data_IF_626621252049
#
_entry.id   IF_626621252049
#
_cell.length_a   1.000
_cell.length_b   1.000
_cell.length_c   1.000
_cell.angle_alpha   90.00
_cell.angle_beta   90.00
_cell.angle_gamma   90.00
#
_symmetry.space_group_name_H-M   'P 1'
#
loop_
_entity.id
_entity.type
_entity.pdbx_description
1 polymer ?
#
# COMPACT_ATOMS: atom_id res chain seq x y z
N UNK A 1 -20.30 -26.02 -12.93
CA UNK A 1 -20.76 -24.85 -12.92
C UNK A 1 -20.47 -24.01 -11.96
N UNK A 2 -20.73 -24.42 -10.41
CA UNK A 2 -20.47 -23.41 -9.28
C UNK A 2 -18.89 -23.04 -9.21
N UNK A 3 -17.36 -23.74 -9.94
CA UNK A 3 -16.39 -23.32 -9.68
C UNK A 3 -16.37 -22.17 -10.56
N UNK A 4 -17.01 -21.91 -12.30
CA UNK A 4 -16.39 -21.11 -12.86
C UNK A 4 -17.56 -19.77 -12.16
N UNK A 5 -18.44 -19.87 -11.82
CA UNK A 5 -19.31 -18.80 -11.07
C UNK A 5 -18.28 -18.05 -9.99
N UNK A 6 -17.81 -19.02 -8.66
CA UNK A 6 -16.61 -18.60 -8.17
C UNK A 6 -15.82 -17.88 -9.06
N UNK A 7 -15.07 -18.83 -9.87
CA UNK A 7 -13.92 -17.47 -10.77
C UNK A 7 -14.31 -16.44 -10.69
N UNK A 8 -15.50 -15.79 -11.46
CA UNK A 8 -16.37 -15.27 -11.60
C UNK A 8 -16.09 -14.01 -10.95
N UNK A 9 -17.10 -14.34 -9.65
CA UNK A 9 -17.34 -13.53 -8.36
C UNK A 9 -15.50 -13.16 -7.98
N UNK A 10 -14.38 -14.05 -7.81
CA UNK A 10 -13.03 -13.70 -7.69
C UNK A 10 -12.29 -12.80 -8.55
N UNK A 11 -12.84 -12.63 -9.98
CA UNK A 11 -12.34 -11.74 -10.92
C UNK A 11 -13.03 -10.55 -10.80
N UNK A 12 -14.28 -10.35 -10.16
CA UNK A 12 -14.71 -9.16 -9.86
C UNK A 12 -14.78 -8.30 -9.12
N UNK A 13 -14.13 -8.75 -7.84
CA UNK A 13 -13.22 -8.59 -6.89
C UNK A 13 -12.10 -8.02 -7.15
N UNK A 14 -11.36 -8.64 -7.91
CA UNK A 14 -9.82 -8.23 -8.44
C UNK A 14 -9.84 -7.08 -8.96
N UNK A 15 -11.37 -6.74 -9.87
CA UNK A 15 -11.24 -5.76 -11.17
C UNK A 15 -11.78 -4.58 -10.17
N UNK A 16 -12.05 -4.92 -8.96
CA UNK A 16 -12.50 -3.79 -7.51
C UNK A 16 -11.55 -3.42 -6.90
N UNK A 17 -10.77 -4.02 -6.75
CA UNK A 17 -8.96 -4.06 -6.16
C UNK A 17 -8.53 -2.89 -7.00
N UNK A 18 -7.96 -3.49 -8.67
CA UNK A 18 -8.29 -2.67 -9.61
C UNK A 18 -8.14 -1.24 -9.97
N UNK A 19 -9.24 -0.98 -9.06
CA UNK A 19 -10.34 0.23 -9.53
C UNK A 19 -9.22 1.00 -8.79
N UNK A 20 -8.47 1.00 -8.24
CA UNK A 20 -7.29 2.22 -7.25
C UNK A 20 -6.25 1.52 -7.63
N UNK A 21 -5.33 2.51 -7.95
CA UNK A 21 -3.72 2.66 -7.43
C UNK A 21 -3.55 3.79 -6.75
N UNK A 22 -2.83 3.45 -5.86
CA UNK A 22 -2.60 3.98 -4.68
C UNK A 22 -0.85 4.39 -4.18
N UNK A 23 0.13 5.23 -4.54
CA UNK A 23 0.94 5.33 -3.88
C UNK A 23 1.06 6.24 -3.02
N UNK A 24 1.35 5.43 -1.89
CA UNK A 24 2.35 6.50 -0.67
C UNK A 24 3.76 6.43 0.08
N UNK A 25 4.50 7.67 0.08
CA UNK A 25 5.65 7.94 0.62
C UNK A 25 5.31 8.49 1.72
N UNK A 26 6.31 7.73 3.05
CA UNK A 26 6.52 8.21 4.29
C UNK A 26 7.95 8.29 4.28
N UNK A 27 8.24 9.65 4.98
CA UNK A 27 9.66 9.32 5.69
C UNK A 27 9.69 9.38 7.06
N UNK A 28 10.71 9.35 7.80
CA UNK A 28 10.67 9.77 9.32
C UNK A 28 11.14 8.37 10.18
N UNK A 29 11.28 8.31 11.49
CA UNK A 29 11.89 7.16 12.34
C UNK A 29 10.26 6.03 12.83
N UNK A 30 10.74 4.74 12.69
CA UNK A 30 9.88 3.52 13.54
C UNK A 30 10.73 3.16 14.21
N UNK A 31 10.02 2.96 15.32
CA UNK A 31 10.75 2.00 16.31
C UNK A 31 9.60 1.07 16.82
N UNK A 32 10.29 -0.33 16.85
CA UNK A 32 9.17 -1.27 16.84
C UNK A 32 9.65 -2.50 18.07
N UNK A 33 8.81 -2.52 19.19
CA UNK A 33 9.56 -3.28 20.01
C UNK A 33 9.01 -4.89 19.77
N UNK A 34 9.66 -5.91 19.81
CA UNK A 34 9.40 -7.30 18.76
C UNK A 34 9.28 -8.24 20.21
N UNK A 35 8.25 -7.49 21.31
CA UNK A 35 7.88 -8.49 22.43
C UNK A 35 6.38 -8.98 22.22
N UNK A 36 6.00 -10.13 22.34
CA UNK A 36 4.53 -10.20 22.52
C UNK A 36 3.99 -10.13 23.97
N UNK A 37 2.88 -9.74 24.40
CA UNK A 37 2.39 -9.45 25.67
C UNK A 37 2.68 -10.80 26.95
N UNK A 38 2.81 -12.21 26.44
CA UNK A 38 3.57 -12.99 26.82
C UNK A 38 4.76 -13.26 27.09
N UNK A 39 5.82 -12.79 26.49
CA UNK A 39 6.94 -12.81 27.11
C UNK A 39 7.48 -13.54 25.41
N UNK A 40 6.81 -13.59 24.40
CA UNK A 40 7.44 -14.38 23.72
C UNK A 40 7.95 -13.50 22.66
N UNK A 41 9.33 -13.68 21.95
CA UNK A 41 9.99 -12.85 20.74
C UNK A 41 8.95 -13.27 19.75
N UNK A 42 8.59 -12.08 19.06
CA UNK A 42 8.03 -12.22 17.56
C UNK A 42 9.32 -12.10 16.75
N UNK A 43 9.39 -13.17 15.76
CA UNK A 43 10.53 -13.07 14.63
C UNK A 43 9.90 -12.15 13.41
N UNK A 44 11.31 -11.67 13.19
CA UNK A 44 10.67 -10.58 11.71
C UNK A 44 9.93 -10.88 10.93
N UNK A 45 10.09 -12.54 9.94
CA UNK A 45 9.13 -12.78 9.18
C UNK A 45 7.67 -12.86 9.52
N UNK A 46 7.55 -12.90 10.65
CA UNK A 46 5.89 -13.16 11.06
C UNK A 46 5.75 -11.32 11.82
N UNK A 47 6.29 -10.24 11.36
CA UNK A 47 5.73 -9.69 11.64
C UNK A 47 4.54 -8.98 10.33
N UNK A 48 3.49 -8.52 10.69
CA UNK A 48 2.76 -7.92 9.62
C UNK A 48 2.97 -6.12 9.93
N UNK A 49 3.93 -6.05 8.62
CA UNK A 49 4.42 -4.24 8.56
C UNK A 49 3.52 -3.25 8.57
N UNK A 50 1.96 -3.75 8.02
CA UNK A 50 1.07 -3.00 7.63
C UNK A 50 0.17 -2.63 9.04
N UNK A 51 -0.04 -3.39 10.03
CA UNK A 51 -0.27 -3.30 11.15
C UNK A 51 0.84 -1.95 11.95
N UNK A 52 2.11 -2.71 11.59
CA UNK A 52 3.49 -2.02 12.14
C UNK A 52 2.86 -0.58 11.91
N UNK A 53 2.88 -0.22 10.06
CA UNK A 53 2.66 0.88 9.96
C UNK A 53 1.73 1.97 10.56
N UNK A 54 0.20 1.32 10.72
CA UNK A 54 -1.06 2.10 11.20
C UNK A 54 -1.02 2.57 12.35
N UNK A 55 -0.22 1.53 13.20
CA UNK A 55 0.24 1.68 14.70
C UNK A 55 0.63 2.89 14.82
N UNK A 56 1.77 3.48 13.71
CA UNK A 56 2.96 3.92 14.11
C UNK A 56 2.41 5.16 13.62
N UNK A 57 1.82 5.49 12.44
CA UNK A 57 0.80 6.19 11.74
C UNK A 57 -0.34 6.92 12.78
N UNK A 58 -0.76 5.79 13.68
CA UNK A 58 -2.18 6.72 14.27
C UNK A 58 -1.61 6.84 16.18
N UNK A 59 -0.43 6.77 15.87
CA UNK A 59 0.13 6.58 17.49
C UNK A 59 -0.72 6.06 18.73
N UNK A 60 -1.22 4.91 18.43
CA UNK A 60 -2.38 3.91 18.95
C UNK A 60 -1.29 3.05 19.79
N UNK A 61 -0.58 3.01 20.02
CA UNK A 61 0.36 1.44 20.31
C UNK A 61 1.91 1.89 21.42
N UNK A 62 1.43 1.34 22.88
CA UNK A 62 2.87 1.53 23.89
C UNK A 62 4.09 1.08 23.60
N UNK A 63 3.77 -0.09 22.32
CA UNK A 63 5.25 -0.89 21.95
C UNK A 63 6.01 0.01 20.56
N UNK A 64 5.01 0.89 20.09
CA UNK A 64 5.67 1.39 18.43
C UNK A 64 5.56 3.05 18.82
N UNK A 65 6.89 3.27 18.79
CA UNK A 65 7.25 4.83 18.64
C UNK A 65 7.63 4.95 17.56
N UNK A 66 6.48 5.84 16.71
CA UNK A 66 7.27 6.05 15.01
C UNK A 66 6.96 7.41 14.88
N UNK A 67 7.74 8.28 14.84
CA UNK A 67 7.75 9.82 14.06
C UNK A 67 7.65 9.63 12.20
N UNK A 68 6.73 9.38 11.64
CA UNK A 68 6.76 9.10 10.39
C UNK A 68 5.93 9.98 9.75
N UNK A 69 5.80 10.57 8.71
CA UNK A 69 5.23 11.56 7.57
C UNK A 69 4.97 11.18 6.63
N UNK A 70 3.63 11.85 6.17
CA UNK A 70 3.42 11.65 4.70
C UNK A 70 4.00 12.74 4.02
N UNK A 71 4.73 12.25 2.82
CA UNK A 71 5.26 13.03 2.01
C UNK A 71 5.12 13.31 0.49
N UNK A 72 4.77 12.13 0.30
CA UNK A 72 3.53 12.03 -0.95
C UNK A 72 2.82 11.21 -1.27
N UNK A 73 1.93 11.68 -1.83
CA UNK A 73 0.23 10.35 -2.05
C UNK A 73 0.11 10.71 -3.63
N UNK A 74 -0.11 9.67 -4.48
CA UNK A 74 -0.86 9.89 -5.69
C UNK A 74 -2.03 8.50 -5.47
N UNK A 75 -3.46 8.51 -5.41
CA UNK A 75 -4.30 7.82 -5.51
C UNK A 75 -5.19 8.07 -6.85
N UNK A 76 -5.57 6.88 -7.45
CA UNK A 76 -6.05 6.87 -8.85
C UNK A 76 -6.96 6.43 -9.07
N UNK A 77 -8.35 6.95 -9.39
CA UNK A 77 -9.45 5.96 -9.58
C UNK A 77 -9.55 5.29 -10.92
N UNK A 78 -10.61 4.39 -11.39
CA UNK A 78 -10.56 4.26 -12.42
C UNK A 78 -11.47 5.29 -13.32
N UNK A 79 -12.70 5.95 -12.31
CA UNK A 79 -13.39 6.47 -12.84
C UNK A 79 -12.74 8.28 -12.96
N UNK A 80 -11.77 8.07 -12.87
CA UNK A 80 -11.32 9.44 -13.19
C UNK A 80 -10.90 10.59 -11.63
N UNK A 81 -11.35 9.78 -10.73
CA UNK A 81 -11.24 10.77 -9.69
C UNK A 81 -9.96 10.47 -8.77
N UNK A 82 -9.18 11.24 -8.36
CA UNK A 82 -7.83 10.75 -7.61
C UNK A 82 -7.63 12.13 -6.86
N UNK A 83 -6.73 12.06 -6.02
CA UNK A 83 -6.31 12.56 -4.26
C UNK A 83 -4.59 12.49 -5.20
N UNK A 84 -3.95 13.59 -4.96
CA UNK A 84 -2.46 14.18 -5.40
C UNK A 84 -1.69 15.17 -4.11
N UNK A 85 -1.49 14.34 -3.24
CA UNK A 85 -0.51 14.98 -1.84
C UNK A 85 0.96 15.23 -2.22
N UNK A 86 1.53 16.08 -2.07
CA UNK A 86 3.38 16.69 -1.97
C UNK A 86 3.46 17.48 -0.96
N UNK A 87 4.17 17.04 -0.44
CA UNK A 87 5.16 18.28 0.78
C UNK A 87 5.82 19.11 -0.23
N UNK A 88 6.02 20.23 0.54
CA UNK A 88 6.24 21.45 -0.47
C UNK A 88 7.94 21.62 -0.79
N UNK A 89 8.25 20.90 0.78
CA UNK A 89 9.98 20.83 0.50
C UNK A 89 10.50 18.99 0.64
N UNK A 90 9.81 18.46 -0.12
CA UNK A 90 10.15 16.66 -0.25
C UNK A 90 11.55 16.89 -1.31
N UNK A 91 12.37 16.03 -0.33
CA UNK A 91 13.71 15.99 -1.17
C UNK A 91 13.45 15.08 -2.62
N UNK A 92 14.50 15.61 -3.77
CA UNK A 92 14.44 15.44 -5.03
C UNK A 92 14.45 13.21 -4.94
N UNK A 93 15.64 13.29 -3.89
CA UNK A 93 15.36 11.81 -3.96
C UNK A 93 14.33 10.85 -3.67
N UNK A 94 13.55 11.01 -2.81
CA UNK A 94 11.93 10.78 -2.48
C UNK A 94 11.13 10.98 -3.57
N UNK A 95 11.28 12.34 -3.97
CA UNK A 95 10.05 12.27 -5.33
C UNK A 95 11.07 11.81 -6.24
N UNK A 96 11.70 11.25 -6.66
CA UNK A 96 12.12 10.47 -7.69
C UNK A 96 11.99 9.30 -7.34
N UNK A 97 12.23 8.67 -6.34
CA UNK A 97 11.50 7.25 -5.37
C UNK A 97 9.97 7.31 -5.97
N UNK A 98 9.02 8.19 -5.45
CA UNK A 98 7.65 8.15 -5.43
C UNK A 98 7.25 7.84 -7.13
N UNK A 99 7.53 8.78 -7.89
CA UNK A 99 7.82 8.47 -9.12
C UNK A 99 7.79 7.56 -9.82
N UNK A 100 9.16 7.24 -9.35
CA UNK A 100 9.40 5.69 -9.95
C UNK A 100 8.71 4.34 -9.89
N UNK A 101 8.04 4.76 -7.94
CA UNK A 101 6.79 3.82 -7.73
C UNK A 101 5.26 3.72 -8.90
N UNK A 102 5.43 4.93 -8.69
CA UNK A 102 4.38 5.72 -9.40
C UNK A 102 4.07 4.69 -10.84
N UNK A 103 5.40 4.95 -11.42
CA UNK A 103 4.99 4.37 -12.98
C UNK A 103 4.87 3.09 -12.97
N UNK A 104 5.68 1.94 -12.61
CA UNK A 104 5.85 0.71 -12.09
C UNK A 104 4.44 0.19 -10.99
N UNK A 105 3.71 0.82 -10.48
CA UNK A 105 2.55 0.83 -10.52
C UNK A 105 1.47 0.90 -11.80
N UNK A 106 1.61 2.08 -12.78
CA UNK A 106 0.92 2.03 -13.43
C UNK A 106 0.96 0.41 -14.70
N UNK A 107 2.39 0.73 -14.78
CA UNK A 107 2.54 -0.71 -15.56
C UNK A 107 1.76 -1.93 -14.99
N UNK A 108 1.82 -1.83 -13.80
CA UNK A 108 1.65 -3.29 -13.19
C UNK A 108 -0.03 -3.15 -13.28
N UNK A 109 -1.18 -2.18 -13.13
CA UNK A 109 -2.25 -1.69 -13.34
C UNK A 109 -2.78 -2.81 -14.92
N UNK A 110 -1.76 -1.74 -15.62
CA UNK A 110 -1.72 -1.94 -17.17
C UNK A 110 -1.70 -3.31 -17.82
N UNK A 111 -0.31 -3.64 -17.10
CA UNK A 111 -0.17 -5.54 -17.20
C UNK A 111 -1.79 -6.48 -17.10
N UNK A 112 -2.11 -5.84 -15.47
CA UNK A 112 -3.13 -6.60 -15.02
C UNK A 112 -4.36 -6.22 -15.90
N UNK A 113 -5.01 -5.52 -16.43
CA UNK A 113 -6.17 -4.80 -17.02
C UNK A 113 -5.95 -5.78 -18.59
N UNK A 114 -4.58 -5.98 -19.20
CA UNK A 114 -4.18 -6.36 -20.55
C UNK A 114 -4.64 -8.17 -20.25
N UNK A 115 -3.94 -8.79 -19.31
CA UNK A 115 -4.15 -9.98 -18.52
C UNK A 115 -6.02 -10.13 -18.63
N UNK A 116 -6.87 -9.29 -17.91
CA UNK A 116 -8.35 -9.88 -17.58
C UNK A 116 -9.00 -9.35 -19.27
N UNK A 117 -9.09 -8.08 -19.44
CA UNK A 117 -8.93 -8.24 -20.87
C UNK A 117 -8.62 -9.65 -22.26
N UNK A 118 -7.48 -10.06 -21.61
CA UNK A 118 -7.44 -11.08 -22.74
C UNK A 118 -7.97 -12.64 -22.75
N UNK A 119 -8.84 -12.78 -21.52
CA UNK A 119 -9.04 -13.67 -21.10
C UNK A 119 -10.88 -13.42 -21.06
N UNK A 120 -11.47 -12.53 -21.31
CA UNK A 120 -12.78 -12.52 -21.95
C UNK A 120 -13.26 -11.31 -23.27
#
# INVERSE_FOLDING_TARGET
>A
MLKIKAALEKLDDAMIDFSTLSVATYTGDLSVVLKADDGASIKLNELDFNDVLQKAISGASASTEGKIELVALNTHKLDGDGMVFRQKDISPELETAHNAALSAARETREGLLALVKDVF
#
